data_IF_285813725523
#
_entry.id   IF_285813725523
#
_cell.length_a   1.000
_cell.length_b   1.000
_cell.length_c   1.000
_cell.angle_alpha   90.00
_cell.angle_beta   90.00
_cell.angle_gamma   90.00
#
_symmetry.space_group_name_H-M   'P 1'
#
loop_
_entity.id
_entity.type
_entity.pdbx_description
1 polymer ?
#
# COMPACT_ATOMS: atom_id res chain seq x y z
N UNK A 1 -5.91 -3.91 5.17
CA UNK A 1 -6.87 -1.98 5.20
C UNK A 1 -6.19 -1.60 3.71
N UNK A 2 -7.47 -1.83 3.29
CA UNK A 2 -7.14 -0.77 1.96
C UNK A 2 -7.62 0.51 2.46
N UNK A 3 -6.75 1.43 2.00
CA UNK A 3 -7.46 3.09 2.13
C UNK A 3 -7.45 3.38 0.40
N UNK A 4 -8.91 3.75 0.66
CA UNK A 4 -9.07 3.95 -0.76
C UNK A 4 -8.64 5.73 -1.06
N UNK A 5 -8.04 5.59 -2.00
CA UNK A 5 -7.09 6.89 -2.64
C UNK A 5 -8.13 7.94 -3.54
N UNK A 6 -9.39 7.32 -3.57
CA UNK A 6 -10.15 8.23 -5.24
C UNK A 6 -10.35 9.72 -4.99
N UNK A 7 -9.95 10.15 -3.78
CA UNK A 7 -10.67 11.36 -2.83
C UNK A 7 -9.53 12.72 -2.58
N UNK A 8 -8.08 11.83 -2.94
CA UNK A 8 -6.94 13.21 -2.20
C UNK A 8 -6.91 13.83 -3.84
N UNK A 9 -7.34 15.11 -3.35
CA UNK A 9 -6.81 16.31 -4.19
C UNK A 9 -5.41 16.37 -4.51
N UNK A 10 -5.74 17.21 -5.57
CA UNK A 10 -3.79 16.71 -6.36
C UNK A 10 -2.91 17.49 -5.22
N UNK A 11 -3.10 18.22 -4.65
CA UNK A 11 -2.37 19.08 -3.94
C UNK A 11 -2.51 18.86 -2.34
N UNK A 12 -3.46 17.51 -2.08
CA UNK A 12 -3.25 17.75 -0.52
C UNK A 12 -2.12 16.75 -0.03
N UNK A 13 -1.57 15.85 -0.57
CA UNK A 13 -0.42 15.40 -0.24
C UNK A 13 0.61 16.71 -0.09
N UNK A 14 0.74 17.45 -0.68
CA UNK A 14 1.90 18.71 -0.28
C UNK A 14 1.18 19.85 0.98
N UNK A 15 -0.40 19.99 0.70
CA UNK A 15 -1.06 21.01 1.18
C UNK A 15 -0.92 20.17 3.19
N UNK A 16 -1.28 18.90 3.46
CA UNK A 16 -1.27 18.73 4.72
C UNK A 16 0.26 18.24 5.16
N UNK A 17 0.11 19.24 6.79
CA UNK A 17 0.65 19.03 7.47
C UNK A 17 1.99 17.39 7.49
N UNK A 18 3.15 17.98 7.64
CA UNK A 18 4.19 16.75 8.02
C UNK A 18 3.87 16.01 8.75
N UNK A 19 3.58 16.58 10.71
CA UNK A 19 3.08 15.74 11.57
C UNK A 19 1.80 15.53 11.55
N UNK A 20 1.14 15.59 10.74
CA UNK A 20 -1.01 15.24 10.52
C UNK A 20 -0.11 14.09 9.98
N UNK A 21 0.33 14.24 8.47
CA UNK A 21 0.40 13.34 7.90
C UNK A 21 1.09 11.95 8.30
N UNK A 22 2.24 12.36 9.28
CA UNK A 22 3.15 11.43 9.79
C UNK A 22 2.17 10.31 10.77
N UNK A 23 1.79 11.13 11.89
CA UNK A 23 0.57 10.78 12.87
C UNK A 23 -0.86 9.72 12.21
N UNK A 24 -1.15 10.22 10.99
CA UNK A 24 -1.99 9.42 10.25
C UNK A 24 -1.52 8.21 9.55
N UNK A 25 0.10 8.06 9.27
CA UNK A 25 0.82 6.70 9.22
C UNK A 25 1.36 5.90 10.19
N UNK A 26 1.49 6.51 11.50
CA UNK A 26 2.32 5.75 12.38
C UNK A 26 0.33 4.90 12.75
N UNK A 27 -1.01 6.17 12.82
CA UNK A 27 -2.06 5.40 13.45
C UNK A 27 -2.65 4.53 12.82
N UNK A 28 -2.55 4.28 11.27
CA UNK A 28 -2.79 3.41 10.54
C UNK A 28 -1.94 1.89 10.57
N UNK A 29 -0.78 2.19 11.07
CA UNK A 29 0.25 1.21 11.14
C UNK A 29 0.28 0.27 12.33
N UNK A 30 -0.27 0.96 13.89
CA UNK A 30 -0.28 0.45 15.16
C UNK A 30 -1.62 -0.24 15.11
N UNK A 31 -2.72 0.15 14.30
CA UNK A 31 -3.93 -0.44 13.94
C UNK A 31 -4.00 -1.63 13.20
N UNK A 32 -3.19 -1.79 12.61
CA UNK A 32 -2.64 -2.77 11.81
C UNK A 32 -1.79 -3.83 12.44
N UNK A 33 -0.51 -3.70 13.11
CA UNK A 33 0.04 -4.15 14.25
C UNK A 33 -0.78 -4.80 14.90
N UNK A 34 -2.06 -4.22 15.49
CA UNK A 34 -2.48 -4.71 16.44
C UNK A 34 -3.72 -6.21 16.47
N UNK A 35 -4.28 -5.48 14.82
CA UNK A 35 -4.72 -6.73 14.18
C UNK A 35 -4.28 -7.88 13.66
N UNK A 36 -3.02 -7.70 13.40
CA UNK A 36 -2.20 -8.68 13.12
C UNK A 36 -1.77 -9.60 14.35
N UNK A 37 -1.75 -8.75 15.24
CA UNK A 37 -0.54 -9.58 16.59
C UNK A 37 -2.49 -10.14 17.11
N UNK A 38 -3.48 -9.76 17.08
CA UNK A 38 -4.68 -10.84 17.70
C UNK A 38 -4.90 -11.60 16.88
N UNK A 39 -4.72 -11.62 15.66
CA UNK A 39 -4.85 -12.73 14.53
C UNK A 39 -3.81 -13.71 14.97
N UNK A 40 -2.41 -13.48 14.92
CA UNK A 40 -1.45 -14.55 15.88
C UNK A 40 -1.99 -15.27 16.23
N UNK A 41 -2.38 -14.45 17.78
CA UNK A 41 -2.48 -15.13 18.85
C UNK A 41 -3.89 -15.65 18.99
N UNK A 42 -4.80 -15.42 18.11
CA UNK A 42 -5.66 -16.31 18.07
C UNK A 42 -5.66 -17.43 17.34
N UNK A 43 -4.83 -17.81 16.17
CA UNK A 43 -5.07 -18.99 15.55
C UNK A 43 -3.90 -19.40 15.48
N UNK A 44 -2.61 -18.51 16.54
CA UNK A 44 -1.66 -19.63 16.64
C UNK A 44 -0.13 -19.53 15.48
N UNK A 45 -1.14 -18.99 14.33
CA UNK A 45 0.14 -18.64 13.20
C UNK A 45 0.20 -17.40 12.72
N UNK A 46 1.64 -16.84 12.78
CA UNK A 46 2.21 -15.70 12.26
C UNK A 46 1.78 -15.10 10.91
N UNK A 47 0.91 -13.71 11.19
CA UNK A 47 -0.16 -13.25 10.15
C UNK A 47 1.25 -11.67 10.07
N UNK A 48 1.04 -11.40 8.77
CA UNK A 48 1.73 -10.34 8.23
C UNK A 48 0.44 -9.61 7.43
N UNK A 49 1.02 -8.16 7.38
CA UNK A 49 0.26 -7.73 6.79
C UNK A 49 0.24 -7.23 5.17
N UNK A 50 -0.42 -7.34 3.91
CA UNK A 50 -0.56 -7.15 2.57
C UNK A 50 -1.09 -6.03 2.40
N UNK A 51 -0.49 -4.85 1.62
CA UNK A 51 -1.30 -3.65 0.93
C UNK A 51 -1.14 -3.46 0.20
N UNK A 52 -2.41 -3.23 -0.48
CA UNK A 52 -3.12 -3.04 -1.79
C UNK A 52 -2.98 -1.39 -1.93
N UNK A 53 -1.96 -0.95 -3.27
CA UNK A 53 -2.07 0.49 -3.59
C UNK A 53 -3.17 0.32 -4.88
N UNK A 54 -4.02 1.37 -5.00
CA UNK A 54 -4.59 1.29 -6.24
C UNK A 54 -4.16 2.20 -7.06
N UNK A 55 -3.45 2.02 -8.33
CA UNK A 55 -2.71 3.58 -9.17
C UNK A 55 -3.32 3.76 -10.19
N UNK A 56 -4.85 3.33 -10.54
CA UNK A 56 -6.08 3.95 -11.31
C UNK A 56 -5.93 5.67 -10.95
N UNK A 57 -5.98 5.99 -12.41
CA UNK A 57 -5.80 7.57 -12.69
C UNK A 57 -4.58 8.30 -11.93
N UNK A 58 -3.39 7.55 -11.16
CA UNK A 58 -2.40 8.03 -11.21
C UNK A 58 -1.53 8.97 -12.59
N UNK A 59 -0.59 9.89 -12.23
CA UNK A 59 -0.11 10.32 -13.40
C UNK A 59 1.27 10.77 -12.72
N UNK A 60 2.16 10.85 -13.41
CA UNK A 60 3.44 10.99 -13.31
C UNK A 60 3.86 12.47 -13.05
N UNK A 61 3.41 13.47 -13.79
CA UNK A 61 3.40 14.74 -14.14
C UNK A 61 2.92 15.41 -12.51
N UNK A 62 1.30 14.66 -12.61
CA UNK A 62 0.76 15.16 -11.56
C UNK A 62 1.10 14.85 -10.20
N UNK A 63 1.61 13.49 -9.92
CA UNK A 63 1.39 13.36 -8.57
C UNK A 63 2.73 12.95 -8.10
N UNK A 64 4.05 13.04 -9.30
CA UNK A 64 5.00 13.50 -8.46
C UNK A 64 5.95 14.28 -7.65
N UNK A 65 5.78 14.26 -6.15
CA UNK A 65 6.33 15.49 -5.65
C UNK A 65 7.77 14.57 -4.96
N UNK A 66 8.79 15.60 -5.01
CA UNK A 66 10.24 15.34 -4.42
C UNK A 66 10.02 15.03 -2.90
N UNK A 67 9.22 16.45 -2.58
CA UNK A 67 9.09 16.50 -0.91
C UNK A 67 7.96 15.74 -0.51
N UNK A 68 6.99 15.44 -1.10
CA UNK A 68 6.05 14.26 -0.74
C UNK A 68 7.23 12.91 -0.80
N UNK A 69 7.73 12.70 -1.66
CA UNK A 69 8.74 11.04 -1.68
C UNK A 69 9.69 11.24 -0.67
N UNK A 70 10.89 12.16 -0.28
CA UNK A 70 11.52 12.37 0.95
C UNK A 70 10.82 12.19 2.20
N UNK A 71 9.57 12.78 2.42
CA UNK A 71 8.82 12.85 3.78
C UNK A 71 8.30 10.91 3.70
N UNK A 72 7.91 10.77 2.81
CA UNK A 72 7.30 8.96 3.33
C UNK A 72 8.11 8.25 2.78
N UNK A 73 9.06 8.60 2.16
CA UNK A 73 10.83 7.67 2.57
C UNK A 73 11.37 7.99 3.72
N UNK A 74 11.11 8.31 4.71
CA UNK A 74 11.61 8.51 6.15
C UNK A 74 10.58 7.95 7.22
N UNK A 75 9.36 8.58 6.89
CA UNK A 75 8.35 7.80 7.87
C UNK A 75 8.65 6.26 7.20
N UNK A 76 8.36 5.74 6.20
CA UNK A 76 8.12 4.39 6.25
C UNK A 76 9.78 3.08 6.38
N UNK A 77 11.09 3.84 6.56
CA UNK A 77 12.11 3.73 7.12
C UNK A 77 11.59 3.42 8.45
N UNK A 78 11.38 4.49 9.30
CA UNK A 78 11.00 4.74 10.89
C UNK A 78 9.94 3.36 11.06
N UNK A 79 9.05 3.59 10.35
CA UNK A 79 8.05 2.54 10.47
C UNK A 79 8.56 1.25 10.35
N UNK A 80 9.24 0.97 9.48
CA UNK A 80 9.93 -0.71 9.36
C UNK A 80 11.03 -1.17 10.06
N UNK A 81 11.30 0.11 11.39
CA UNK A 81 12.32 0.11 12.01
C UNK A 81 11.73 0.02 13.27
N UNK A 82 10.65 0.13 13.80
CA UNK A 82 9.47 0.17 14.68
C UNK A 82 8.86 -1.41 14.58
N UNK A 83 8.20 -1.56 13.67
CA UNK A 83 7.19 -2.60 13.00
C UNK A 83 8.29 -3.87 12.26
N UNK A 84 9.01 -4.45 12.71
CA UNK A 84 9.93 -5.50 11.67
C UNK A 84 8.99 -6.85 11.48
N UNK A 85 9.20 -6.95 10.35
CA UNK A 85 8.26 -7.51 9.29
C UNK A 85 6.85 -7.79 9.79
N UNK A 86 6.16 -6.72 10.49
CA UNK A 86 4.85 -6.09 10.02
C UNK A 86 4.35 -6.65 8.35
N UNK A 87 5.03 -5.81 7.61
CA UNK A 87 4.92 -5.68 6.12
C UNK A 87 5.14 -7.35 5.64
N UNK A 88 4.45 -7.57 4.65
CA UNK A 88 5.05 -8.89 3.89
C UNK A 88 4.75 -8.52 2.23
N UNK A 89 3.80 -7.84 1.61
CA UNK A 89 3.56 -7.58 0.17
C UNK A 89 3.02 -6.15 -0.12
N UNK A 90 3.50 -5.41 -1.08
CA UNK A 90 3.25 -4.48 -1.55
C UNK A 90 2.33 -4.69 -3.30
N UNK A 91 1.08 -4.69 -3.22
CA UNK A 91 0.47 -4.64 -4.56
C UNK A 91 0.36 -3.36 -5.23
N UNK A 92 0.94 -3.29 -5.91
CA UNK A 92 0.30 -1.76 -6.69
C UNK A 92 -0.70 -2.44 -7.94
N UNK A 93 -1.61 -2.40 -7.39
CA UNK A 93 -2.80 -2.46 -8.79
C UNK A 93 -3.40 -1.51 -9.48
N UNK A 94 -4.15 -2.37 -10.64
CA UNK A 94 -4.40 -1.33 -11.79
C UNK A 94 -3.41 -0.08 -12.13
N UNK A 95 -1.94 -1.14 -12.22
CA UNK A 95 -0.79 -0.33 -12.61
C UNK A 95 -1.61 -0.23 -13.43
N UNK A 96 -0.53 1.30 -14.86
CA UNK A 96 -0.42 1.49 -15.76
C UNK A 96 0.45 1.42 -16.46
N UNK A 97 0.80 0.94 -17.77
CA UNK A 97 1.99 0.47 -18.75
C UNK A 97 2.92 1.68 -18.52
N UNK A 98 2.59 2.77 -18.30
CA UNK A 98 4.35 3.57 -18.17
C UNK A 98 4.66 3.17 -17.01
N UNK A 99 4.13 2.77 -15.97
CA UNK A 99 4.55 2.38 -14.61
C UNK A 99 5.70 1.62 -14.90
N UNK A 100 5.70 0.65 -15.28
CA UNK A 100 7.10 -0.37 -15.70
C UNK A 100 8.03 -0.03 -15.94
N UNK A 101 8.03 1.17 -17.30
CA UNK A 101 9.56 1.84 -17.41
C UNK A 101 9.90 2.77 -16.30
N UNK A 102 9.24 3.22 -15.37
CA UNK A 102 9.41 3.90 -13.99
C UNK A 102 10.18 2.87 -13.23
N UNK A 103 9.47 2.13 -13.12
CA UNK A 103 10.20 1.17 -11.74
C UNK A 103 11.64 0.27 -12.44
N UNK A 104 11.41 -0.04 -14.12
CA UNK A 104 13.01 -0.20 -14.33
C UNK A 104 13.69 0.72 -13.33
N UNK A 105 13.70 2.01 -13.75
CA UNK A 105 14.68 3.23 -13.35
C UNK A 105 14.88 3.59 -11.66
N UNK A 106 13.62 2.88 -11.15
CA UNK A 106 13.83 3.24 -9.94
C UNK A 106 14.09 1.89 -8.96
N UNK A 107 14.51 0.71 -9.53
CA UNK A 107 14.68 -0.20 -9.06
C UNK A 107 15.92 -0.21 -8.10
N UNK A 108 17.24 -0.01 -9.33
CA UNK A 108 18.46 0.38 -8.39
C UNK A 108 18.75 0.68 -7.24
N UNK A 109 17.60 1.86 -6.66
CA UNK A 109 17.24 2.95 -5.95
C UNK A 109 16.74 2.56 -4.86
N UNK A 110 16.09 1.73 -4.48
CA UNK A 110 15.18 1.44 -4.06
C UNK A 110 15.86 -0.07 -2.98
N UNK A 111 16.07 -0.16 -1.80
CA UNK A 111 16.10 -1.63 -0.84
C UNK A 111 15.42 -2.77 -1.20
N UNK A 112 16.34 -3.71 -1.65
CA UNK A 112 16.23 -4.89 -1.62
C UNK A 112 14.97 -5.47 -1.03
N UNK A 113 14.64 -5.36 0.04
CA UNK A 113 13.56 -5.69 0.58
C UNK A 113 11.86 -5.41 0.66
N UNK A 114 12.26 -4.07 -0.16
CA UNK A 114 11.14 -3.23 -0.65
C UNK A 114 10.81 -3.96 -2.44
N UNK A 115 12.05 -4.20 -2.88
CA UNK A 115 11.66 -4.82 -4.36
C UNK A 115 10.99 -6.22 -4.18
N UNK A 116 11.68 -7.14 -3.13
CA UNK A 116 11.08 -8.58 -3.07
C UNK A 116 9.59 -8.60 -2.73
N UNK A 117 9.02 -7.47 -2.03
CA UNK A 117 7.83 -7.39 -1.45
C UNK A 117 6.78 -6.55 -2.50
N UNK A 118 7.48 -6.12 -3.50
CA UNK A 118 6.14 -5.59 -4.20
C UNK A 118 6.19 -6.06 -5.37
N UNK A 119 4.82 -6.16 -5.80
CA UNK A 119 4.14 -6.74 -7.07
C UNK A 119 3.11 -6.13 -7.61
N UNK A 120 3.16 -6.03 -9.57
CA UNK A 120 2.64 -4.81 -9.76
C UNK A 120 1.57 -6.07 -10.58
N UNK A 121 0.65 -5.56 -10.15
CA UNK A 121 -0.74 -6.03 -11.15
C UNK A 121 -1.63 -4.98 -11.87
N UNK A 122 -1.68 -5.03 -13.29
CA UNK A 122 -2.28 -4.70 -14.14
C UNK A 122 -3.62 -5.04 -14.29
N UNK A 123 -4.24 -4.13 -14.74
CA UNK A 123 -5.66 -4.36 -14.60
C UNK A 123 -6.44 -5.33 -15.24
N UNK A 124 -5.90 -5.97 -16.45
CA UNK A 124 -5.92 -7.47 -17.07
C UNK A 124 -5.50 -8.36 -16.31
N UNK A 125 -4.82 -8.38 -15.33
CA UNK A 125 -3.84 -9.39 -14.37
C UNK A 125 -4.52 -9.64 -13.14
N UNK A 126 -5.73 -8.78 -12.30
CA UNK A 126 -6.49 -8.64 -11.28
C UNK A 126 -6.54 -10.56 -10.70
N UNK A 127 -6.45 -11.36 -11.76
CA UNK A 127 -6.55 -13.04 -11.45
C UNK A 127 -5.65 -13.21 -10.57
N UNK A 128 -4.33 -12.28 -10.80
CA UNK A 128 -3.08 -12.99 -10.16
C UNK A 128 -3.23 -12.36 -8.37
N UNK A 129 -4.08 -11.83 -8.07
CA UNK A 129 -4.19 -11.35 -6.71
C UNK A 129 -4.73 -12.52 -5.86
N UNK A 130 -5.40 -13.83 -6.70
CA UNK A 130 -6.13 -14.79 -6.02
C UNK A 130 -5.30 -15.77 -5.30
N UNK A 131 -3.91 -15.57 -6.60
CA UNK A 131 -2.59 -16.12 -5.96
C UNK A 131 -2.33 -16.08 -4.11
N UNK A 132 -2.60 -14.65 -3.41
CA UNK A 132 -1.98 -14.35 -2.19
C UNK A 132 -3.18 -13.95 -1.44
N UNK A 133 -4.42 -13.76 -1.88
CA UNK A 133 -5.52 -13.40 -1.37
C UNK A 133 -6.82 -14.38 -1.77
N UNK A 134 -7.61 -14.36 -0.83
CA UNK A 134 -8.89 -15.25 -1.12
C UNK A 134 -9.75 -13.92 -1.94
N UNK A 135 -10.47 -14.88 -2.82
CA UNK A 135 -11.24 -14.49 -4.14
C UNK A 135 -12.49 -13.03 -2.84
N UNK A 136 -12.93 -13.38 -2.21
CA UNK A 136 -14.11 -12.96 -1.39
C UNK A 136 -13.16 -11.96 -0.42
N UNK A 137 -11.68 -11.48 -0.33
CA UNK A 137 -11.66 -10.80 0.34
C UNK A 137 -10.96 -9.38 -0.69
N UNK A 138 -10.97 -9.69 -1.55
CA UNK A 138 -10.61 -8.13 -2.72
C UNK A 138 -11.44 -8.02 -3.30
N UNK A 139 -11.69 -6.10 -3.00
CA UNK A 139 -12.98 -5.44 -3.46
C UNK A 139 -12.93 -5.35 -5.02
N UNK A 140 -14.31 -4.89 -5.25
CA UNK A 140 -14.54 -4.20 -6.18
C UNK A 140 -13.51 -3.65 -7.68
N UNK A 141 -13.14 -2.39 -6.50
CA UNK A 141 -12.05 -1.25 -7.53
C UNK A 141 -10.55 -1.98 -7.64
N UNK A 142 -10.46 -3.17 -7.09
CA UNK A 142 -8.84 -3.92 -7.36
C UNK A 142 -9.56 -5.31 -8.11
N UNK A 143 -10.34 -5.34 -9.03
CA UNK A 143 -10.86 -6.34 -9.64
C UNK A 143 -11.47 -7.84 -9.10
N UNK A 144 -11.94 -7.40 -7.54
CA UNK A 144 -12.56 -8.57 -6.55
C UNK A 144 -13.89 -8.33 -7.11
N UNK A 145 -14.74 -9.79 -6.30
CA UNK A 145 -16.32 -9.68 -6.71
C UNK A 145 -16.78 -9.11 -5.47
N UNK A 146 -16.13 -8.14 -4.29
CA UNK A 146 -16.79 -8.21 -3.51
C UNK A 146 -16.97 -6.86 -3.53
N UNK A 147 -17.89 -5.88 -3.49
CA UNK A 147 -18.13 -4.69 -2.98
C UNK A 147 -17.70 -4.25 -1.82
N UNK A 148 -16.30 -3.18 -1.63
CA UNK A 148 -15.81 -2.99 -0.38
C UNK A 148 -16.54 -3.14 0.70
N UNK A 149 -16.68 -3.81 1.78
CA UNK A 149 -17.50 -3.51 2.97
C UNK A 149 -17.21 -2.30 3.48
N UNK A 150 -18.43 -1.69 3.87
CA UNK A 150 -18.63 -0.53 4.47
C UNK A 150 -17.31 -0.15 5.75
N UNK A 151 -16.68 0.46 5.59
CA UNK A 151 -16.16 0.80 7.09
C UNK A 151 -16.80 0.47 8.13
N UNK A 152 -17.21 -0.48 8.91
CA UNK A 152 -17.75 -0.65 9.96
C UNK A 152 -16.56 -0.10 11.07
N UNK A 153 -16.89 1.39 11.34
CA UNK A 153 -16.73 1.58 12.65
C UNK A 153 -17.42 1.60 13.63
#
# INVERSE_FOLDING_TARGET
>A
MFIHWRQINHNAADVIDVDTWEYGFIYSNEWTHQWTDYVTRTTGRFTSAARCIDLEGVSLVKHYSRAATKRDGKIMNEMQNCYPQMLENYYLCNSPDWMHLIWVLVKPILPQRVLEKTKMISPQNHKQLHKYMDEHMIPVEIGGPNQTPPMYW
#
